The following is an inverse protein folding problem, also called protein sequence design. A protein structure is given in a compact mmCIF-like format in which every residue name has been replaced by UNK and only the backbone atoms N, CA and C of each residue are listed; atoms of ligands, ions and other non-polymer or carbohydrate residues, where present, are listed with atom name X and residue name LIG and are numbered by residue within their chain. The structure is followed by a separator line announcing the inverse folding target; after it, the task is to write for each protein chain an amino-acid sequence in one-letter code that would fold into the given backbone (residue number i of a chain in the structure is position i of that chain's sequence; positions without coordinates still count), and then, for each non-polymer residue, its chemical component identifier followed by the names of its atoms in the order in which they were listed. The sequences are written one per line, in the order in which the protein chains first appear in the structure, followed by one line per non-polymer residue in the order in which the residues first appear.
data_IF_153546689471
#
_entry.id   IF_153546689471
#
_cell.length_a   1.000
_cell.length_b   1.000
_cell.length_c   1.000
_cell.angle_alpha   90.00
_cell.angle_beta   90.00
_cell.angle_gamma   90.00
#
_symmetry.space_group_name_H-M   'P 1'
#
loop_
_entity.id
_entity.type
_entity.pdbx_description
1 polymer ?
#
# COMPACT_ATOMS: atom_id res chain seq x y z
N UNK A 1 -5.37 28.90 -7.06
CA UNK A 1 -5.12 28.63 -6.82
C UNK A 1 -4.79 27.61 -7.67
N UNK A 2 -5.07 27.52 -7.54
CA UNK A 2 -3.71 27.14 -7.10
C UNK A 2 -3.29 26.08 -8.32
N UNK A 3 -2.28 26.14 -8.63
CA UNK A 3 -1.56 25.02 -9.49
C UNK A 3 -1.31 23.74 -9.02
N UNK A 4 -0.88 23.89 -7.69
CA UNK A 4 -0.81 22.15 -7.32
C UNK A 4 -2.30 21.53 -7.36
N UNK A 5 -3.43 22.35 -7.07
CA UNK A 5 -5.07 21.40 -6.80
C UNK A 5 -4.93 21.23 -8.33
N UNK A 6 -4.33 21.64 -9.69
CA UNK A 6 -4.96 21.50 -10.69
C UNK A 6 -4.26 19.82 -10.63
N UNK A 7 -2.99 20.06 -10.41
CA UNK A 7 -2.16 18.85 -10.60
C UNK A 7 -3.00 17.40 -9.86
N UNK A 8 -3.55 17.90 -8.85
CA UNK A 8 -4.02 17.13 -7.52
C UNK A 8 -5.16 16.34 -8.24
N UNK A 9 -5.95 17.23 -9.08
CA UNK A 9 -7.08 17.13 -9.74
C UNK A 9 -7.17 15.73 -10.98
N UNK A 10 -5.97 16.09 -11.61
CA UNK A 10 -5.57 15.24 -12.85
C UNK A 10 -4.98 13.55 -12.27
N UNK A 11 -4.52 13.27 -10.94
CA UNK A 11 -4.29 12.53 -9.81
C UNK A 11 -5.45 11.64 -9.58
N UNK A 12 -6.05 12.75 -9.29
CA UNK A 12 -7.74 11.95 -8.88
C UNK A 12 -8.28 11.13 -9.91
N UNK A 13 -8.52 12.47 -11.38
CA UNK A 13 -8.90 11.42 -12.55
C UNK A 13 -8.55 10.35 -12.68
N UNK A 14 -7.01 10.36 -12.28
CA UNK A 14 -6.58 8.82 -12.98
C UNK A 14 -7.15 7.52 -12.20
N UNK A 15 -6.99 7.86 -10.29
CA UNK A 15 -7.20 7.21 -9.80
C UNK A 15 -8.77 6.61 -9.62
N UNK A 16 -9.72 7.57 -10.15
CA UNK A 16 -10.66 7.42 -10.30
C UNK A 16 -11.19 6.31 -11.57
N UNK A 17 -10.07 5.99 -12.50
CA UNK A 17 -10.47 4.95 -13.31
C UNK A 17 -9.99 3.98 -12.82
N UNK A 18 -9.51 3.60 -12.02
CA UNK A 18 -9.47 2.50 -10.87
C UNK A 18 -8.00 1.83 -11.06
N UNK A 19 -7.06 3.10 -12.10
CA UNK A 19 -5.61 2.77 -12.03
C UNK A 19 -4.65 3.47 -10.69
N UNK A 20 -4.08 2.68 -10.15
CA UNK A 20 -3.64 3.22 -8.79
C UNK A 20 -2.87 4.82 -9.15
N UNK A 21 -2.30 5.70 -8.46
CA UNK A 21 -1.37 6.53 -8.63
C UNK A 21 0.18 6.08 -8.56
N UNK A 22 0.69 6.51 -9.82
CA UNK A 22 2.03 5.87 -9.47
C UNK A 22 2.49 5.85 -8.28
N UNK A 23 2.53 7.36 -7.75
CA UNK A 23 3.13 8.07 -6.65
C UNK A 23 3.05 7.13 -5.36
N UNK A 24 1.43 6.84 -5.22
CA UNK A 24 1.00 6.12 -4.03
C UNK A 24 1.65 4.55 -4.07
N UNK A 25 2.16 3.97 -4.99
CA UNK A 25 2.43 2.39 -5.06
C UNK A 25 4.46 2.66 -4.81
N UNK A 26 5.19 4.14 -5.28
CA UNK A 26 6.22 4.09 -5.41
C UNK A 26 6.39 4.68 -3.90
N UNK A 27 5.27 5.43 -3.07
CA UNK A 27 5.89 5.67 -1.55
C UNK A 27 5.76 4.11 -1.37
N UNK A 28 5.12 3.34 -1.48
CA UNK A 28 4.76 2.47 -0.62
C UNK A 28 5.78 1.31 -0.81
N UNK A 29 6.39 1.38 -2.28
CA UNK A 29 7.40 0.33 -2.10
C UNK A 29 8.74 1.10 -1.49
N UNK A 30 9.41 2.51 -1.67
CA UNK A 30 10.35 2.90 -1.20
C UNK A 30 9.93 2.90 0.43
N UNK A 31 9.12 3.05 1.13
CA UNK A 31 9.12 3.50 2.70
C UNK A 31 8.33 1.96 3.25
N UNK A 32 8.33 1.48 2.38
CA UNK A 32 7.94 -0.25 3.16
C UNK A 32 8.83 -0.99 4.71
N UNK A 33 9.85 -0.72 3.97
CA UNK A 33 11.07 -1.11 5.56
C UNK A 33 10.32 -0.35 6.39
N UNK A 34 9.80 1.32 6.37
CA UNK A 34 9.66 1.78 7.78
C UNK A 34 8.18 1.30 7.95
N UNK A 35 6.89 0.90 7.22
CA UNK A 35 5.73 1.15 7.43
C UNK A 35 5.31 -0.46 8.13
N UNK A 36 6.21 -1.16 7.69
CA UNK A 36 6.02 -2.79 8.75
C UNK A 36 7.10 -2.82 9.18
N UNK A 37 8.22 -2.46 9.57
CA UNK A 37 9.77 -3.13 10.10
C UNK A 37 10.28 -3.61 9.45
N UNK A 38 11.44 -4.08 9.53
CA UNK A 38 12.72 -4.38 8.81
C UNK A 38 12.12 -6.39 8.91
N UNK A 39 11.86 -6.67 9.97
CA UNK A 39 11.54 -7.96 10.24
C UNK A 39 10.71 -8.53 9.19
N UNK A 40 9.66 -7.72 9.10
CA UNK A 40 8.13 -8.30 8.13
C UNK A 40 8.71 -7.32 6.87
N UNK A 41 9.67 -6.85 6.84
CA UNK A 41 9.76 -6.75 5.13
C UNK A 41 10.82 -7.42 4.75
N UNK A 42 11.49 -8.05 5.37
CA UNK A 42 12.15 -9.59 4.96
C UNK A 42 11.41 -10.25 4.65
N UNK A 43 10.26 -10.65 4.92
CA UNK A 43 9.20 -11.27 4.50
C UNK A 43 7.93 -11.33 3.82
N UNK A 44 7.59 -9.79 3.97
CA UNK A 44 6.22 -9.63 3.09
C UNK A 44 6.72 -8.56 2.02
N UNK A 45 5.95 -8.10 0.86
CA UNK A 45 6.89 -7.70 -0.07
C UNK A 45 5.42 -6.75 -0.79
N UNK A 46 5.28 -5.52 -0.93
CA UNK A 46 3.94 -5.16 -1.59
C UNK A 46 3.97 -5.49 -2.89
N UNK A 47 3.25 -6.13 -3.56
CA UNK A 47 3.01 -6.30 -5.20
C UNK A 47 2.58 -5.75 -5.82
N UNK A 48 0.98 -5.15 -5.38
CA UNK A 48 0.02 -4.53 -6.27
C UNK A 48 -0.62 -3.78 -5.41
N UNK A 49 -1.50 -2.45 -5.99
CA UNK A 49 -2.26 -1.46 -5.22
C UNK A 49 -3.31 -1.34 -6.63
N UNK A 50 -4.61 -1.61 -6.36
CA UNK A 50 -5.77 -1.17 -7.38
C UNK A 50 -6.81 -0.91 -6.72
N UNK A 51 -7.41 -0.09 -7.24
CA UNK A 51 -8.91 0.24 -6.52
C UNK A 51 -8.47 0.19 -5.12
N UNK A 52 -7.48 0.44 -4.48
CA UNK A 52 -7.43 1.08 -2.86
C UNK A 52 -7.05 -0.69 -2.04
N UNK A 53 -6.97 -1.89 -3.26
CA UNK A 53 -6.45 -3.13 -2.62
C UNK A 53 -5.34 -2.95 -2.51
N UNK A 54 -3.87 -3.34 -1.56
CA UNK A 54 -2.95 -3.60 -1.79
C UNK A 54 -2.31 -4.76 -1.56
N UNK A 55 -2.40 -5.63 -2.51
CA UNK A 55 -1.85 -6.73 -2.53
C UNK A 55 -0.05 -6.80 -2.26
N UNK A 56 -0.20 -7.25 -0.57
CA UNK A 56 1.03 -7.63 -0.26
C UNK A 56 1.30 -9.50 -0.41
N UNK A 57 2.57 -10.03 -0.41
CA UNK A 57 3.00 -11.01 -0.71
C UNK A 57 3.81 -11.48 0.44
N UNK A 58 3.57 -12.98 1.17
CA UNK A 58 4.10 -13.08 2.34
C UNK A 58 5.23 -14.62 1.86
N UNK A 59 6.35 -14.79 2.65
CA UNK A 59 7.18 -16.27 2.12
C UNK A 59 6.42 -17.11 2.74
N UNK A 60 5.61 -17.21 3.73
CA UNK A 60 5.27 -18.35 4.64
C UNK A 60 3.90 -17.91 5.29
N UNK A 61 3.19 -18.78 5.54
CA UNK A 61 1.65 -18.55 5.83
C UNK A 61 1.50 -18.09 7.52
N UNK A 62 2.87 -17.95 8.04
CA UNK A 62 3.07 -17.34 9.86
C UNK A 62 3.11 -15.89 9.19
N UNK A 63 3.83 -15.59 8.70
CA UNK A 63 3.85 -14.08 8.13
C UNK A 63 2.44 -13.22 7.63
N UNK A 64 2.24 -14.27 6.71
CA UNK A 64 0.42 -14.00 7.04
C UNK A 64 -0.30 -13.91 7.89
N UNK A 65 -0.20 -14.59 8.88
CA UNK A 65 -1.22 -14.29 10.19
C UNK A 65 -0.33 -13.50 10.81
N UNK A 66 1.13 -13.19 10.49
CA UNK A 66 1.19 -12.01 11.41
C UNK A 66 0.86 -10.59 10.82
N UNK A 67 0.64 -10.65 9.87
CA UNK A 67 0.11 -9.23 8.73
C UNK A 67 -0.80 -9.23 8.99
N UNK A 68 -1.74 -10.22 9.34
CA UNK A 68 -3.59 -9.56 9.27
C UNK A 68 -3.48 -8.80 11.01
N UNK A 69 -2.44 -9.69 12.00
CA UNK A 69 -2.74 -9.02 13.05
C UNK A 69 -2.26 -7.23 13.23
N UNK A 70 -1.33 -7.16 12.52
CA UNK A 70 -0.96 -5.59 11.85
C UNK A 70 -1.98 -4.73 11.26
N UNK A 71 -2.51 -5.53 10.50
CA UNK A 71 -3.23 -4.74 9.51
C UNK A 71 -4.00 -3.51 9.36
N UNK A 72 -4.68 -3.25 10.84
CA UNK A 72 -5.24 -2.02 10.99
C UNK A 72 -4.38 -1.35 11.17
N UNK A 73 -3.14 -1.34 11.87
CA UNK A 73 -1.89 -0.68 11.83
C UNK A 73 -1.44 0.06 11.07
N UNK A 74 -1.22 -1.20 9.82
CA UNK A 74 -1.08 -0.69 8.42
C UNK A 74 -0.95 -0.01 7.67
N UNK A 75 -2.76 -0.07 7.92
CA UNK A 75 -3.64 0.63 7.26
C UNK A 75 -3.63 2.12 7.51
N UNK A 76 -3.36 2.56 9.19
CA UNK A 76 -3.47 4.00 9.66
C UNK A 76 -1.86 4.35 9.09
N UNK A 77 -0.69 3.75 9.15
CA UNK A 77 0.58 3.97 8.40
C UNK A 77 0.62 4.39 6.93
N UNK A 78 0.17 3.75 6.65
CA UNK A 78 -0.21 4.25 4.67
C UNK A 78 -1.38 4.90 4.86
N UNK A 79 -2.41 5.28 5.41
CA UNK A 79 -3.00 6.28 5.33
C UNK A 79 -2.18 7.78 5.47
N UNK A 80 -1.13 7.60 6.56
CA UNK A 80 -0.47 8.38 7.08
C UNK A 80 0.91 9.13 5.55
N UNK A 81 1.08 8.33 4.90
CA UNK A 81 2.02 8.10 4.25
C UNK A 81 1.54 8.36 3.16
N UNK A 82 0.86 7.64 2.43
CA UNK A 82 0.33 8.48 0.94
C UNK A 82 -1.28 8.73 0.70
N UNK A 83 -2.27 9.24 2.27
CA UNK A 83 -3.04 9.71 2.26
C UNK A 83 -4.67 8.93 2.31
N UNK A 84 -5.22 9.77 3.09
CA UNK A 84 -6.81 8.85 2.93
C UNK A 84 -7.50 8.63 1.69
N UNK A 85 -7.78 7.41 1.83
CA UNK A 85 -8.60 6.54 0.31
C UNK A 85 -7.71 5.86 -0.54
N UNK A 86 -6.27 6.25 -0.39
CA UNK A 86 -5.54 5.92 -1.27
C UNK A 86 -5.19 4.33 -0.92
N UNK A 87 -5.57 3.56 0.21
CA UNK A 87 -5.18 2.35 0.56
C UNK A 87 -6.27 1.72 1.00
N UNK A 88 -7.49 1.26 1.01
CA UNK A 88 -8.14 0.74 1.52
C UNK A 88 -8.62 -0.63 2.51
N UNK A 89 -8.02 -1.33 1.77
CA UNK A 89 -7.83 -2.88 2.61
C UNK A 89 -6.29 -3.18 2.05
N UNK A 90 -5.93 -4.38 2.91
CA UNK A 90 -4.71 -5.22 2.43
C UNK A 90 -5.36 -6.25 2.46
N UNK A 91 -4.16 -6.93 1.07
CA UNK A 91 -4.84 -8.90 0.49
C UNK A 91 -3.54 -8.91 0.50
N UNK A 92 -4.02 -10.25 1.76
CA UNK A 92 -2.71 -10.89 1.99
C UNK A 92 -2.67 -11.93 1.70
N UNK A 93 -1.25 -12.85 0.84
CA UNK A 93 -1.10 -13.72 -0.40
C UNK A 93 0.10 -14.46 0.26
N UNK A 94 0.20 -15.80 0.18
CA UNK A 94 1.49 -16.48 0.11
C UNK A 94 1.65 -16.35 -1.07
N UNK A 95 3.03 -16.66 -1.11
CA UNK A 95 3.87 -16.80 -2.49
C UNK A 95 5.10 -18.03 -2.15
N UNK A 96 4.57 -18.88 -2.87
CA UNK A 96 6.24 -20.21 -2.58
C UNK A 96 6.67 -19.90 -4.33
N UNK A 97 7.96 -19.58 -4.03
CA UNK A 97 8.57 -20.21 -5.24
C UNK A 97 9.16 -21.54 -5.33
#
# INVERSE_FOLDING_TARGET
MTPRRVGESLDRVTGALGVPSSGTLQVVFSQWDSLVGEVLAAHARPASLREGALVVSVDDPAWATQLRWFQADLLARLEAAVGPGEVIEIDVRVARS
#
